data_IF_982896304925
#
_entry.id   IF_982896304925
#
_cell.length_a   1.000
_cell.length_b   1.000
_cell.length_c   1.000
_cell.angle_alpha   90.00
_cell.angle_beta   90.00
_cell.angle_gamma   90.00
#
_symmetry.space_group_name_H-M   'P 1'
#
loop_
_entity.id
_entity.type
_entity.pdbx_description
1 polymer ?
#
# COMPACT_ATOMS: atom_id res chain seq x y z
N UNK A 1 3.82 5.65 -4.08
CA UNK A 1 4.17 4.47 -3.97
C UNK A 1 3.42 3.01 -3.03
N UNK A 2 2.78 2.38 -3.11
CA UNK A 2 1.78 1.49 -2.80
C UNK A 2 3.28 0.19 -2.52
N UNK A 3 2.87 0.10 -0.96
CA UNK A 3 3.33 -0.87 0.07
C UNK A 3 2.85 -2.04 0.25
N UNK A 4 3.21 -3.00 1.14
CA UNK A 4 2.74 -4.22 1.34
C UNK A 4 3.45 -5.00 2.58
N UNK A 5 2.75 -5.52 3.94
CA UNK A 5 3.22 -5.75 4.77
C UNK A 5 3.51 -7.16 4.53
N UNK A 6 4.95 -8.07 4.94
CA UNK A 6 4.96 -9.30 4.65
C UNK A 6 4.31 -9.84 6.62
N UNK A 7 4.91 -11.24 6.65
CA UNK A 7 4.58 -12.21 7.37
C UNK A 7 5.10 -11.54 8.31
N UNK A 8 6.09 -11.28 8.27
CA UNK A 8 7.58 -11.16 9.27
C UNK A 8 7.48 -9.61 9.53
N UNK A 9 6.41 -8.83 9.39
CA UNK A 9 5.94 -7.44 9.52
C UNK A 9 6.70 -6.38 8.82
N UNK A 10 7.83 -6.81 7.74
CA UNK A 10 8.24 -5.91 6.81
C UNK A 10 7.36 -5.32 5.75
N UNK A 11 7.60 -4.00 5.84
CA UNK A 11 7.23 -3.64 4.15
C UNK A 11 7.92 -3.45 2.94
N UNK A 12 6.93 -3.93 2.33
CA UNK A 12 7.95 -4.48 0.72
C UNK A 12 7.08 -3.43 -0.09
N UNK A 13 7.59 -3.61 -1.53
CA UNK A 13 7.09 -2.42 -2.45
C UNK A 13 6.27 -3.33 -3.61
N UNK A 14 5.07 -3.02 -3.84
CA UNK A 14 4.13 -3.33 -5.00
C UNK A 14 4.27 -2.84 -6.02
N UNK A 15 3.82 -1.17 -6.44
CA UNK A 15 3.85 -0.74 -7.11
C UNK A 15 3.87 0.66 -6.81
N UNK A 16 4.37 1.47 -8.02
CA UNK A 16 4.08 2.93 -8.34
C UNK A 16 3.49 3.62 -8.83
N UNK A 17 2.78 4.36 -8.40
CA UNK A 17 1.09 5.28 -9.33
C UNK A 17 1.68 6.63 -8.75
N UNK A 18 1.22 7.12 -10.04
CA UNK A 18 1.21 8.70 -10.00
C UNK A 18 -0.07 9.30 -9.89
N UNK A 19 -0.83 8.52 -9.52
CA UNK A 19 -2.37 8.86 -8.88
C UNK A 19 -2.78 8.59 -7.84
N UNK A 20 -3.09 9.59 -6.38
CA UNK A 20 -3.54 8.84 -5.16
C UNK A 20 -4.80 8.33 -5.21
N UNK A 21 -5.53 8.72 -5.99
CA UNK A 21 -6.72 8.30 -5.84
C UNK A 21 -6.78 6.70 -6.23
N UNK A 22 -6.07 6.26 -7.60
CA UNK A 22 -5.69 4.88 -8.35
C UNK A 22 -5.01 4.10 -7.37
N UNK A 23 -3.93 5.02 -6.69
CA UNK A 23 -3.02 4.13 -5.79
C UNK A 23 -3.89 3.03 -4.80
N UNK A 24 -4.94 4.65 -3.82
CA UNK A 24 -5.83 4.28 -2.91
C UNK A 24 -6.86 2.54 -3.05
N UNK A 25 -7.23 2.87 -4.49
CA UNK A 25 -8.39 1.39 -4.79
C UNK A 25 -7.65 0.29 -4.95
N UNK A 26 -5.80 0.72 -5.56
CA UNK A 26 -5.54 -0.41 -5.86
C UNK A 26 -5.09 -1.22 -4.83
N UNK A 27 -4.59 -0.03 -3.70
CA UNK A 27 -4.40 -0.98 -2.13
C UNK A 27 -5.72 -1.30 -1.53
N UNK A 28 -6.65 -0.96 -1.89
CA UNK A 28 -7.90 -0.97 -0.67
C UNK A 28 -8.22 -2.81 -1.60
N UNK A 29 -8.13 -2.95 -2.95
CA UNK A 29 -8.42 -4.08 -3.80
C UNK A 29 -7.61 -5.29 -3.53
N UNK A 30 -6.49 -5.05 -3.10
CA UNK A 30 -5.00 -5.84 -2.57
C UNK A 30 -5.16 -6.40 -1.65
N UNK A 31 -5.25 -5.19 -0.36
CA UNK A 31 -5.63 -5.75 1.05
C UNK A 31 -7.08 -6.56 1.02
N UNK A 32 -7.94 -6.45 0.54
CA UNK A 32 -8.86 -7.33 0.96
C UNK A 32 -8.96 -8.66 0.15
N UNK A 33 -8.28 -8.83 -1.22
CA UNK A 33 -7.92 -10.31 -1.60
C UNK A 33 -6.79 -10.82 -1.51
N UNK A 34 -5.90 -9.95 -0.51
CA UNK A 34 -4.35 -10.87 0.18
C UNK A 34 -4.72 -10.87 1.56
N UNK A 35 -5.79 -10.40 1.94
CA UNK A 35 -5.67 -9.92 3.51
C UNK A 35 -4.50 -9.66 4.50
N UNK A 36 -3.98 -8.96 3.56
CA UNK A 36 -2.76 -8.24 4.56
C UNK A 36 -2.39 -6.86 4.23
N UNK A 37 -1.89 -5.98 4.97
CA UNK A 37 -1.59 -4.66 5.28
C UNK A 37 -1.29 -3.94 4.11
N UNK A 38 -1.75 -2.65 3.48
CA UNK A 38 -1.22 -2.11 2.59
C UNK A 38 -0.81 -0.83 3.18
N UNK A 39 -0.21 0.40 2.37
CA UNK A 39 0.51 1.64 3.04
C UNK A 39 0.77 2.60 1.65
N UNK A 40 0.18 3.68 2.03
CA UNK A 40 0.46 4.62 0.27
C UNK A 40 1.79 5.32 1.05
N UNK A 41 2.90 5.82 0.75
CA UNK A 41 3.82 6.04 0.55
C UNK A 41 4.06 7.27 -0.18
N UNK A 42 4.81 8.47 0.11
CA UNK A 42 4.98 9.48 -0.61
C UNK A 42 6.34 9.29 -1.41
N UNK A 43 7.19 9.81 -1.93
CA UNK A 43 8.48 9.85 -2.70
C UNK A 43 9.68 10.37 -2.00
N UNK A 44 9.09 10.85 -0.91
CA UNK A 44 9.72 11.25 0.61
C UNK A 44 9.49 9.97 1.77
N UNK A 45 8.97 9.13 1.60
CA UNK A 45 8.57 8.18 2.34
C UNK A 45 7.83 8.67 3.50
N UNK A 46 6.94 9.85 3.28
CA UNK A 46 6.21 10.07 4.11
C UNK A 46 4.85 8.80 3.87
N UNK A 47 4.33 8.26 5.05
CA UNK A 47 3.20 7.95 5.41
C UNK A 47 1.93 8.68 4.86
N UNK A 48 0.97 8.50 3.33
CA UNK A 48 -0.05 8.74 3.50
C UNK A 48 -1.40 8.20 3.69
N UNK A 49 -1.48 7.20 3.70
CA UNK A 49 -2.28 6.04 4.27
C UNK A 49 -1.83 4.88 4.79
N UNK A 50 -2.75 4.18 5.09
CA UNK A 50 -2.82 2.65 6.09
C UNK A 50 -3.77 2.34 6.28
N UNK A 51 -3.75 0.94 5.38
CA UNK A 51 -4.99 0.40 4.43
C UNK A 51 -5.08 -0.80 5.22
N UNK A 52 -6.14 -1.46 6.12
CA UNK A 52 -6.10 -2.83 6.59
C UNK A 52 -7.23 -3.71 5.70
N UNK A 53 -7.33 -5.11 5.74
CA UNK A 53 -7.97 -5.69 4.72
C UNK A 53 -9.28 -5.35 5.36
#
# INVERSE_FOLDING_TARGET
>A
MIQWQDQFGYWKHYQTCHHLQGAYRTAEFRAKNTKKRYRLVDENGTLLDLIYP
#
